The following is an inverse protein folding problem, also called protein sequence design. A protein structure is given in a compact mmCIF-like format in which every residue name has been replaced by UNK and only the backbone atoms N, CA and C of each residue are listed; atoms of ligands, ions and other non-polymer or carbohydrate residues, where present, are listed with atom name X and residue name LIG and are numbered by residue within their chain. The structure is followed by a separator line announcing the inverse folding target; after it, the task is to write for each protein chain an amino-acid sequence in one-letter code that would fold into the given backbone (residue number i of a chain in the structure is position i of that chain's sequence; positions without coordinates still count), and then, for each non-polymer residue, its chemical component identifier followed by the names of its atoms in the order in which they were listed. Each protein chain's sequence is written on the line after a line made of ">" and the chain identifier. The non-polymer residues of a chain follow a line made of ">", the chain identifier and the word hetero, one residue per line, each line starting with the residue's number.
data_IF_762403424641
#
_entry.id   IF_762403424641
#
_cell.length_a   1.000
_cell.length_b   1.000
_cell.length_c   1.000
_cell.angle_alpha   90.00
_cell.angle_beta   90.00
_cell.angle_gamma   90.00
#
_symmetry.space_group_name_H-M   'P 1'
#
loop_
_entity.id
_entity.type
_entity.pdbx_description
1 polymer ?
#
# COMPACT_ATOMS: atom_id res chain seq x y z
N UNK A 1 -9.60 -3.10 -8.14
CA UNK A 1 -8.32 -3.58 -8.14
C UNK A 1 -8.80 -4.68 -9.79
N UNK A 2 -7.93 -4.81 -10.64
CA UNK A 2 -8.22 -5.47 -11.87
C UNK A 2 -8.17 -6.91 -10.67
N UNK A 3 -9.19 -7.86 -11.05
CA UNK A 3 -9.17 -9.53 -10.82
C UNK A 3 -7.71 -10.12 -11.34
N UNK A 4 -7.18 -10.22 -12.68
CA UNK A 4 -5.95 -10.94 -12.91
C UNK A 4 -4.64 -10.07 -11.31
N UNK A 5 -4.97 -9.10 -10.58
CA UNK A 5 -4.26 -8.76 -10.22
C UNK A 5 -4.00 -9.04 -8.58
N UNK A 6 -4.68 -9.86 -8.62
CA UNK A 6 -4.96 -10.85 -6.72
C UNK A 6 -4.40 -12.11 -7.31
N UNK A 7 -3.31 -11.85 -7.34
CA UNK A 7 -1.88 -12.78 -7.32
C UNK A 7 -1.32 -13.15 -5.60
N UNK A 8 -0.91 -14.05 -5.90
CA UNK A 8 -0.18 -14.73 -4.34
C UNK A 8 1.43 -13.47 -4.33
N UNK A 9 1.51 -13.01 -5.78
CA UNK A 9 2.77 -12.25 -5.52
C UNK A 9 2.43 -10.40 -4.88
N UNK A 10 1.05 -10.19 -5.00
CA UNK A 10 0.65 -9.14 -4.50
C UNK A 10 -0.05 -8.92 -3.31
N UNK A 11 -0.13 -10.45 -2.69
CA UNK A 11 -0.84 -10.37 -1.36
C UNK A 11 0.16 -10.40 -0.19
N UNK A 12 -0.64 -9.97 1.05
CA UNK A 12 0.28 -9.92 2.09
C UNK A 12 -0.25 -11.83 3.13
N UNK A 13 0.60 -12.22 3.12
CA UNK A 13 0.52 -13.61 3.83
C UNK A 13 0.44 -13.18 5.01
N UNK A 14 -0.20 -13.93 6.20
CA UNK A 14 -0.23 -14.05 7.77
C UNK A 14 -1.51 -13.29 8.18
N UNK A 15 -2.05 -12.32 7.29
CA UNK A 15 -3.26 -11.50 7.92
C UNK A 15 -4.36 -12.72 8.05
N UNK A 16 -5.80 -12.06 8.91
CA UNK A 16 -6.60 -12.79 9.13
C UNK A 16 -7.44 -12.53 8.14
N UNK A 17 -7.38 -11.28 7.48
CA UNK A 17 -8.07 -10.72 6.31
C UNK A 17 -7.44 -10.57 5.32
N UNK A 18 -7.22 -10.87 4.05
CA UNK A 18 -6.30 -11.29 2.73
C UNK A 18 -6.46 -9.07 2.18
N UNK A 19 -4.87 -9.20 1.84
CA UNK A 19 -5.13 -8.30 0.81
C UNK A 19 -4.67 -8.03 0.14
N UNK A 20 -4.37 -7.52 -1.10
CA UNK A 20 -3.73 -7.12 -1.96
C UNK A 20 -3.04 -5.61 -2.59
N UNK A 21 -2.12 -5.31 -2.74
CA UNK A 21 -1.38 -4.22 -3.50
C UNK A 21 -0.65 -4.92 -4.57
N UNK A 22 -0.90 -4.02 -5.89
CA UNK A 22 0.08 -3.63 -7.05
C UNK A 22 0.52 -2.41 -7.37
N UNK A 23 1.68 -2.08 -7.65
CA UNK A 23 2.07 -0.21 -8.01
C UNK A 23 2.82 -0.87 -9.00
N UNK A 24 2.64 0.39 -10.18
CA UNK A 24 2.84 0.64 -11.53
C UNK A 24 2.85 2.21 -11.55
N UNK A 25 4.06 2.34 -12.00
CA UNK A 25 4.63 3.71 -13.07
C UNK A 25 3.67 4.51 -13.69
N UNK A 26 3.22 5.51 -13.52
CA UNK A 26 1.89 6.18 -14.10
C UNK A 26 2.17 6.42 -14.94
N UNK A 27 0.68 6.26 -15.96
CA UNK A 27 0.65 6.77 -17.51
C UNK A 27 1.35 8.10 -17.68
N UNK A 28 1.96 8.40 -18.68
CA UNK A 28 2.17 9.59 -18.78
C UNK A 28 3.05 10.38 -17.81
N UNK A 29 3.45 9.41 -16.88
CA UNK A 29 4.32 9.99 -15.84
C UNK A 29 5.52 8.87 -15.12
N UNK A 30 6.15 8.42 -15.55
CA UNK A 30 7.12 7.11 -15.09
C UNK A 30 7.44 7.33 -13.86
N UNK A 31 7.85 8.70 -13.73
CA UNK A 31 8.62 8.84 -12.35
C UNK A 31 7.22 8.86 -10.89
N UNK A 32 6.55 8.56 -11.39
CA UNK A 32 5.15 8.46 -10.26
C UNK A 32 4.78 7.76 -10.49
N UNK A 33 4.07 7.04 -9.05
CA UNK A 33 3.37 5.71 -8.73
C UNK A 33 1.82 5.55 -8.99
N UNK A 34 1.11 4.82 -9.88
CA UNK A 34 -0.22 4.43 -9.14
C UNK A 34 -0.37 3.15 -8.69
N UNK A 35 -1.27 3.17 -7.38
CA UNK A 35 -1.61 1.61 -6.54
C UNK A 35 -2.87 1.13 -6.93
N UNK A 36 -3.25 0.22 -7.08
CA UNK A 36 -4.75 -0.65 -7.13
C UNK A 36 -4.23 -1.28 -5.33
N UNK A 37 -5.03 -1.27 -4.64
CA UNK A 37 -5.18 -2.58 -3.69
C UNK A 37 -6.80 -3.22 -3.53
N UNK A 38 -6.58 -4.27 -2.70
CA UNK A 38 -8.16 -4.54 -2.49
C UNK A 38 -8.08 -5.55 -1.33
N UNK A 39 -8.97 -5.81 -0.22
CA UNK A 39 -9.36 -6.58 0.46
C UNK A 39 -10.53 -8.09 0.67
N UNK A 40 -10.40 -9.02 1.63
CA UNK A 40 -11.26 -9.35 1.49
C UNK A 40 -12.27 -9.26 3.21
N UNK A 41 -11.85 -8.00 3.83
CA UNK A 41 -12.36 -7.27 4.58
C UNK A 41 -12.65 -5.73 4.63
N UNK A 42 -13.98 -5.24 5.04
CA UNK A 42 -14.28 -4.27 4.55
C UNK A 42 -13.34 -2.99 5.32
N UNK A 43 -13.17 -3.17 6.46
CA UNK A 43 -12.15 -2.11 7.35
C UNK A 43 -10.68 -2.06 6.38
N UNK A 44 -10.37 -2.89 6.17
CA UNK A 44 -9.13 -3.39 5.55
C UNK A 44 -9.29 -2.52 4.39
N UNK A 45 -10.18 -2.47 3.50
CA UNK A 45 -10.06 -2.00 2.43
C UNK A 45 -10.30 -0.31 2.70
N UNK A 46 -10.92 0.48 3.76
CA UNK A 46 -11.16 1.30 4.10
C UNK A 46 -9.69 2.01 4.38
N UNK A 47 -8.78 1.19 5.16
CA UNK A 47 -7.58 1.30 5.18
C UNK A 47 -6.61 1.54 4.10
N UNK A 48 -6.74 0.49 3.23
CA UNK A 48 -5.89 0.83 2.40
C UNK A 48 -6.44 1.78 1.00
N UNK A 49 -7.44 2.38 1.55
CA UNK A 49 -8.40 3.23 0.09
C UNK A 49 -7.31 4.39 1.03
N UNK A 50 -7.16 4.54 2.22
CA UNK A 50 -6.80 6.03 2.66
C UNK A 50 -5.54 5.74 2.45
N UNK A 51 -4.50 4.84 2.35
CA UNK A 51 -3.53 4.20 1.80
C UNK A 51 -2.56 5.13 0.58
N UNK A 52 -4.14 4.47 -0.23
CA UNK A 52 -3.33 4.37 -2.18
C UNK A 52 -3.90 6.00 -1.90
N UNK A 53 -5.20 7.07 -1.54
CA UNK A 53 -5.08 8.36 -1.71
C UNK A 53 -4.13 9.10 -1.03
N UNK A 54 -3.64 8.60 0.14
CA UNK A 54 -2.55 9.66 0.19
C UNK A 54 -0.96 9.47 -0.24
N UNK A 55 -0.85 8.43 -1.13
CA UNK A 55 0.65 8.27 -1.51
C UNK A 55 0.37 7.95 -3.52
N UNK A 56 -0.69 8.52 -3.99
CA UNK A 56 -1.40 8.28 -4.63
C UNK A 56 -0.49 9.47 -5.60
N UNK A 57 -0.19 9.54 -6.95
CA UNK A 57 0.63 10.16 -7.70
C UNK A 57 1.57 11.04 -6.97
N UNK A 58 2.30 10.11 -6.29
CA UNK A 58 3.18 10.93 -6.01
C UNK A 58 4.79 9.94 -6.37
N UNK A 59 6.25 10.71 -6.59
CA UNK A 59 7.38 10.40 -7.00
C UNK A 59 7.30 9.18 -5.97
N UNK A 60 7.89 8.00 -7.06
CA UNK A 60 8.44 6.66 -6.27
C UNK A 60 9.52 6.60 -5.64
N UNK A 61 10.27 7.62 -5.75
CA UNK A 61 11.40 7.51 -4.49
C UNK A 61 10.86 8.06 -3.20
N UNK A 62 10.00 8.96 -3.09
CA UNK A 62 9.21 10.16 -2.04
C UNK A 62 8.42 9.10 -1.50
N UNK A 63 7.73 8.03 -1.97
CA UNK A 63 6.81 6.88 -1.48
C UNK A 63 7.58 6.04 -0.77
N UNK A 64 8.93 5.77 -1.22
CA UNK A 64 9.65 4.96 -0.48
C UNK A 64 10.20 5.75 0.79
N UNK A 65 10.65 6.92 1.06
CA UNK A 65 11.00 7.69 1.99
C UNK A 65 9.93 7.62 2.91
N UNK A 66 8.76 7.54 2.65
CA UNK A 66 7.76 7.63 3.65
C UNK A 66 7.85 7.17 4.87
N UNK A 67 7.86 8.37 6.10
CA UNK A 67 8.01 7.16 7.57
C UNK A 67 6.95 6.59 7.81
N UNK A 68 7.01 5.32 8.35
CA UNK A 68 6.08 4.82 9.10
C UNK A 68 5.00 5.34 10.11
N UNK A 69 5.78 6.27 10.67
CA UNK A 69 5.29 7.18 11.80
C UNK A 69 4.35 8.12 10.96
N UNK A 70 4.06 8.25 9.90
CA UNK A 70 2.92 9.22 8.92
C UNK A 70 1.67 9.09 9.67
N UNK A 71 1.53 7.66 9.94
CA UNK A 71 0.54 7.15 10.22
C UNK A 71 -0.34 7.38 11.73
N UNK A 72 0.59 7.87 12.37
CA UNK A 72 0.76 8.68 13.84
C UNK A 72 -0.16 9.86 13.62
N UNK A 73 0.62 10.79 12.51
CA UNK A 73 0.13 12.01 12.44
C UNK A 73 -1.16 12.12 11.58
N UNK A 74 -1.79 10.82 11.23
CA UNK A 74 -3.33 10.77 11.03
C UNK A 74 -4.35 10.26 11.78
N UNK A 75 -3.99 10.01 13.21
CA UNK A 75 -4.54 10.59 14.23
C UNK A 75 -5.33 8.75 14.69
N UNK A 76 -5.60 7.95 13.26
CA UNK A 76 -6.15 6.72 13.23
C UNK A 76 -5.89 5.31 14.33
N UNK A 77 -4.68 5.83 14.62
CA UNK A 77 -3.92 4.78 15.66
C UNK A 77 -4.67 4.45 16.71
N UNK A 78 -5.35 5.28 17.19
CA UNK A 78 -6.24 5.43 18.58
C UNK A 78 -7.68 4.97 18.56
N UNK A 79 -8.33 4.81 17.17
CA UNK A 79 -9.61 4.37 16.47
C UNK A 79 -9.20 2.80 16.37
N UNK A 80 -8.13 2.32 16.31
CA UNK A 80 -7.76 0.59 16.02
C UNK A 80 -7.19 -0.06 16.76
N UNK A 81 -7.48 -1.44 16.95
CA UNK A 81 -7.34 -2.26 17.74
C UNK A 81 -5.91 -2.58 17.64
N UNK A 82 -4.97 -2.86 18.94
CA UNK A 82 -4.01 -3.34 18.35
C UNK A 82 -3.08 -4.05 16.87
N UNK A 83 -3.60 -5.52 16.75
CA UNK A 83 -3.67 -6.12 15.23
C UNK A 83 -4.21 -5.06 14.28
N UNK A 84 -5.04 -4.65 14.27
CA UNK A 84 -5.27 -3.44 13.01
C UNK A 84 -4.22 -2.84 12.59
N UNK A 85 -4.17 -2.03 13.71
CA UNK A 85 -2.57 -1.11 13.66
C UNK A 85 -1.68 -1.77 12.79
N UNK A 86 -1.11 -3.06 13.56
CA UNK A 86 0.36 -3.84 12.67
C UNK A 86 -0.04 -4.33 11.36
N UNK A 87 -1.72 -4.63 11.16
CA UNK A 87 -2.09 -4.59 9.51
C UNK A 87 -1.23 -3.71 8.82
N UNK A 88 -1.98 -2.24 9.34
CA UNK A 88 -1.91 -1.30 8.75
C UNK A 88 -0.12 -0.98 8.31
N UNK A 89 0.97 -1.02 9.43
CA UNK A 89 1.79 -1.03 9.14
C UNK A 89 2.71 -2.08 7.98
N UNK A 90 2.03 -3.10 7.90
CA UNK A 90 2.30 -4.65 7.42
C UNK A 90 1.78 -3.69 5.70
N UNK A 91 0.91 -2.98 5.25
CA UNK A 91 0.34 -2.64 4.18
C UNK A 91 0.70 -1.38 4.16
N UNK A 92 1.50 -0.55 4.03
CA UNK A 92 2.32 0.29 4.18
C UNK A 92 3.86 -0.05 3.76
N UNK A 93 4.73 -0.90 4.17
CA UNK A 93 5.89 -1.49 4.32
C UNK A 93 5.62 -2.18 3.04
N UNK A 94 4.67 -2.78 2.72
CA UNK A 94 4.26 -3.60 1.65
C UNK A 94 4.25 -3.07 0.37
N UNK A 95 3.63 -1.72 0.57
CA UNK A 95 3.67 -0.70 -0.51
C UNK A 95 4.69 0.31 -0.88
N UNK A 96 5.69 0.46 0.44
CA UNK A 96 6.92 0.47 0.06
C UNK A 96 7.85 -0.26 -0.96
N UNK A 97 7.82 -1.20 -0.69
CA UNK A 97 8.44 -2.38 -1.08
C UNK A 97 8.14 -2.97 -2.63
N UNK A 98 6.96 -2.52 -2.70
CA UNK A 98 6.53 -2.98 -4.29
C UNK A 98 6.79 -1.12 -4.98
N UNK A 99 6.78 -0.73 -4.48
CA UNK A 99 7.71 0.73 -5.63
C UNK A 99 9.31 0.55 -5.33
N UNK A 100 10.14 -0.05 -4.62
CA UNK A 100 11.03 0.05 -4.83
C UNK A 100 11.52 -1.59 -5.83
N UNK A 101 10.71 -2.25 -6.06
CA UNK A 101 10.75 -3.61 -7.07
C UNK A 101 10.49 -2.47 -8.66
N UNK A 102 9.78 -1.76 -8.35
CA UNK A 102 9.55 -0.89 -9.69
C UNK A 102 10.40 -0.08 -10.25
N UNK A 103 11.25 0.62 -9.04
CA UNK A 103 12.42 1.65 -9.53
C UNK A 103 13.76 0.89 -9.42
N UNK A 104 13.65 -0.35 -8.76
CA UNK A 104 14.55 -1.33 -9.44
C UNK A 104 15.06 -1.97 -10.85
N UNK A 105 13.61 -2.57 -11.06
CA UNK A 105 13.60 -3.06 -12.10
C UNK A 105 13.81 -2.30 -13.54
N UNK A 106 13.70 -0.83 -13.72
CA UNK A 106 14.34 -0.52 -14.59
C UNK A 106 15.94 -0.14 -15.29
N UNK A 107 16.53 -1.15 -14.14
CA UNK A 107 17.82 -1.67 -14.86
C UNK A 107 18.27 -2.94 -15.60
#
# INVERSE_FOLDING_TARGET
>A
MDPALKTDANCIRGCVSQFWVHAAPKEGAPDRVSFQADSDAQLTKGLAALLVLGLFDAPARDVAMVPVEFIELLGIRQSLSPSRNSGLLNMISLMKHKVLEITIGEE
#
